data_IF_978690787284
#
_entry.id   IF_978690787284
#
_cell.length_a   1.000
_cell.length_b   1.000
_cell.length_c   1.000
_cell.angle_alpha   90.00
_cell.angle_beta   90.00
_cell.angle_gamma   90.00
#
_symmetry.space_group_name_H-M   'P 1'
#
loop_
_entity.id
_entity.type
_entity.pdbx_description
1 polymer ?
#
# COMPACT_ATOMS: atom_id res chain seq x y z
N UNK A 1 -39.53 16.26 -3.70
CA UNK A 1 -38.08 16.47 -4.30
C UNK A 1 -37.17 16.53 -3.17
N UNK A 2 -36.28 15.36 -3.42
CA UNK A 2 -36.24 14.46 -2.17
C UNK A 2 -34.47 14.97 -2.43
N UNK A 3 -34.10 14.76 -0.75
CA UNK A 3 -32.94 15.16 -0.07
C UNK A 3 -31.52 14.44 -0.89
N UNK A 4 -31.95 13.74 -1.13
CA UNK A 4 -30.80 13.15 -2.14
C UNK A 4 -30.20 13.85 -3.17
N UNK A 5 -30.94 14.70 -4.20
CA UNK A 5 -30.28 16.00 -4.82
C UNK A 5 -29.78 16.23 -4.11
N UNK A 6 -29.70 17.16 -3.20
CA UNK A 6 -29.50 18.30 -2.66
C UNK A 6 -28.13 18.44 -2.04
N UNK A 7 -27.65 16.67 -1.85
CA UNK A 7 -26.16 16.14 -1.75
C UNK A 7 -25.20 16.56 -2.52
N UNK A 8 -26.27 15.59 -3.70
CA UNK A 8 -25.33 15.54 -5.37
C UNK A 8 -24.66 16.71 -5.70
N UNK A 9 -25.53 18.11 -5.53
CA UNK A 9 -25.36 19.19 -5.98
C UNK A 9 -24.54 19.84 -5.11
N UNK A 10 -24.55 19.67 -4.24
CA UNK A 10 -23.26 20.36 -3.00
C UNK A 10 -22.07 19.42 -3.13
N UNK A 11 -22.09 18.19 -3.65
CA UNK A 11 -20.88 17.45 -3.36
C UNK A 11 -20.18 17.83 -4.86
N UNK A 12 -21.04 18.14 -6.07
CA UNK A 12 -20.99 18.64 -7.12
C UNK A 12 -20.28 20.13 -7.27
N UNK A 13 -20.80 20.55 -6.54
CA UNK A 13 -20.45 22.40 -6.41
C UNK A 13 -18.89 21.98 -5.61
N UNK A 14 -18.86 21.73 -4.91
CA UNK A 14 -17.15 21.21 -3.82
C UNK A 14 -16.47 20.94 -4.81
N UNK A 15 -16.46 19.74 -5.28
CA UNK A 15 -15.81 19.32 -6.38
C UNK A 15 -15.70 20.43 -7.45
N UNK A 16 -15.85 21.17 -7.92
CA UNK A 16 -16.20 22.33 -8.89
C UNK A 16 -15.16 23.26 -8.31
N UNK A 17 -15.54 23.48 -6.77
CA UNK A 17 -14.79 24.89 -6.57
C UNK A 17 -13.57 24.18 -6.06
N UNK A 18 -13.49 23.27 -5.76
CA UNK A 18 -11.80 22.45 -5.83
C UNK A 18 -10.96 22.29 -6.76
N UNK A 19 -11.54 22.20 -8.01
CA UNK A 19 -11.13 22.29 -9.49
C UNK A 19 -10.42 23.50 -9.85
N UNK A 20 -12.22 24.48 -9.48
CA UNK A 20 -11.68 26.02 -9.98
C UNK A 20 -10.40 26.16 -9.24
N UNK A 21 -10.11 26.06 -8.20
CA UNK A 21 -9.06 26.61 -7.22
C UNK A 21 -7.65 25.52 -7.48
N UNK A 22 -7.70 24.53 -8.21
CA UNK A 22 -6.73 23.95 -8.30
C UNK A 22 -6.11 24.75 -9.98
N UNK A 23 -7.03 24.80 -10.45
CA UNK A 23 -7.33 25.40 -11.80
C UNK A 23 -6.30 26.88 -11.27
N UNK A 24 -6.77 27.73 -10.40
CA UNK A 24 -6.46 29.09 -10.53
C UNK A 24 -5.21 29.09 -9.90
N UNK A 25 -4.74 27.83 -8.85
CA UNK A 25 -3.11 27.55 -8.06
C UNK A 25 -2.37 27.73 -9.17
N UNK A 26 -3.23 26.57 -10.43
CA UNK A 26 -1.98 26.19 -11.30
C UNK A 26 -1.92 27.39 -12.22
N UNK A 27 -3.05 28.45 -13.02
CA UNK A 27 -2.84 29.05 -13.80
C UNK A 27 -1.59 30.31 -12.74
N UNK A 28 -2.36 30.52 -11.38
CA UNK A 28 -1.40 31.32 -10.78
C UNK A 28 0.52 31.01 -10.35
N UNK A 29 0.63 29.58 -10.65
CA UNK A 29 1.88 29.20 -10.52
C UNK A 29 2.51 29.41 -11.80
N UNK A 30 1.66 29.32 -12.96
CA UNK A 30 2.01 29.59 -14.34
C UNK A 30 2.46 30.99 -14.96
N UNK A 31 1.45 31.96 -14.00
CA UNK A 31 1.66 33.61 -14.11
C UNK A 31 2.81 33.48 -13.26
N UNK A 32 3.48 32.86 -11.96
CA UNK A 32 4.12 33.06 -11.67
C UNK A 32 5.90 32.73 -12.20
N UNK A 33 5.65 32.07 -12.64
CA UNK A 33 6.78 30.79 -13.55
C UNK A 33 6.62 31.68 -15.16
N UNK A 34 5.38 32.13 -15.76
CA UNK A 34 5.93 33.10 -16.85
C UNK A 34 6.24 35.12 -16.41
N UNK A 35 5.93 35.53 -15.21
CA UNK A 35 6.59 36.58 -14.44
C UNK A 35 7.88 36.50 -14.13
N UNK A 36 7.93 35.20 -13.95
CA UNK A 36 9.80 35.07 -13.66
C UNK A 36 10.47 34.56 -14.64
N UNK A 37 9.88 33.80 -16.12
CA UNK A 37 10.75 33.72 -17.34
C UNK A 37 10.22 35.12 -17.76
N UNK A 38 9.52 36.33 -17.41
CA UNK A 38 9.53 37.37 -18.08
C UNK A 38 10.97 38.59 -17.68
N UNK A 39 10.79 38.30 -16.01
CA UNK A 39 11.91 38.81 -15.53
C UNK A 39 13.43 38.19 -15.62
N UNK A 40 13.37 36.79 -16.00
CA UNK A 40 14.47 36.43 -16.44
C UNK A 40 14.68 36.55 -17.72
N UNK A 41 13.91 37.03 -19.22
CA UNK A 41 14.27 37.52 -20.23
C UNK A 41 14.85 38.75 -20.25
N UNK A 42 14.19 39.46 -19.77
CA UNK A 42 15.26 40.93 -19.10
C UNK A 42 16.49 41.00 -19.27
N UNK A 43 16.94 40.10 -18.67
CA UNK A 43 18.07 39.75 -18.20
C UNK A 43 18.94 38.46 -18.99
N UNK A 44 18.70 37.92 -20.25
CA UNK A 44 18.53 36.91 -21.41
C UNK A 44 20.62 36.20 -21.33
N UNK A 45 21.12 37.42 -20.83
CA UNK A 45 22.49 37.16 -21.34
C UNK A 45 23.30 36.49 -19.68
N UNK A 46 22.62 36.98 -18.89
CA UNK A 46 23.55 36.56 -17.42
C UNK A 46 22.51 34.97 -16.98
N UNK A 47 21.45 34.62 -18.05
CA UNK A 47 21.21 33.36 -17.03
C UNK A 47 22.32 32.35 -18.21
N UNK A 48 22.92 32.41 -18.93
CA UNK A 48 24.09 31.52 -19.29
C UNK A 48 25.47 31.64 -18.85
N UNK A 49 25.23 32.22 -17.76
CA UNK A 49 26.39 32.06 -16.49
C UNK A 49 26.39 30.88 -15.91
N UNK A 50 27.46 30.32 -15.33
CA UNK A 50 26.98 28.66 -14.37
C UNK A 50 26.75 28.98 -13.25
N UNK A 51 27.16 29.95 -12.67
CA UNK A 51 25.83 30.32 -11.35
C UNK A 51 24.78 30.15 -11.57
N UNK A 52 24.07 30.80 -12.56
CA UNK A 52 22.59 31.16 -12.17
C UNK A 52 21.87 29.84 -13.28
N UNK A 53 22.68 29.04 -13.41
CA UNK A 53 22.16 27.96 -14.53
C UNK A 53 22.47 27.06 -12.85
N UNK A 54 23.04 27.28 -11.78
CA UNK A 54 23.11 26.57 -10.27
C UNK A 54 22.10 26.69 -9.85
N UNK A 55 22.17 27.98 -9.45
CA UNK A 55 20.82 28.39 -8.78
C UNK A 55 19.21 28.31 -9.65
N UNK A 56 18.93 28.20 -10.74
CA UNK A 56 18.25 27.96 -11.21
C UNK A 56 17.49 26.24 -11.28
N UNK A 57 18.57 25.91 -11.25
CA UNK A 57 18.74 23.92 -10.67
C UNK A 57 18.41 23.78 -10.14
N UNK A 58 18.84 24.68 -8.61
CA UNK A 58 18.49 24.55 -7.14
C UNK A 58 17.02 24.93 -6.78
N UNK A 59 16.52 25.76 -7.46
CA UNK A 59 15.65 26.61 -7.03
C UNK A 59 14.77 25.61 -7.54
N UNK A 60 14.19 25.42 -9.29
CA UNK A 60 13.22 23.95 -9.57
C UNK A 60 13.73 23.00 -9.26
N UNK A 61 14.77 22.43 -8.71
CA UNK A 61 14.88 21.09 -8.01
C UNK A 61 14.17 21.46 -6.46
N UNK A 62 14.10 22.58 -5.34
CA UNK A 62 13.31 22.82 -4.56
C UNK A 62 11.71 22.59 -5.00
N UNK A 63 11.36 23.83 -6.01
CA UNK A 63 10.06 23.65 -6.20
C UNK A 63 9.84 22.65 -6.43
N UNK A 64 10.30 21.22 -7.25
CA UNK A 64 9.82 19.77 -7.30
C UNK A 64 9.56 19.20 -6.63
N UNK A 65 10.30 19.47 -4.93
CA UNK A 65 10.65 19.13 -3.80
C UNK A 65 9.14 19.47 -3.22
N UNK A 66 8.66 20.65 -3.16
CA UNK A 66 7.78 21.23 -2.56
C UNK A 66 6.35 20.91 -3.14
N UNK A 67 6.22 20.71 -4.59
CA UNK A 67 5.37 20.13 -5.42
C UNK A 67 4.98 18.46 -5.17
N UNK A 68 6.02 18.02 -5.09
CA UNK A 68 6.32 16.52 -4.67
C UNK A 68 5.49 15.96 -3.26
N UNK A 69 6.11 17.12 -2.10
CA UNK A 69 5.33 17.08 -0.89
C UNK A 69 3.57 17.46 -0.93
N UNK A 70 3.44 18.81 -1.59
CA UNK A 70 1.82 18.64 -1.70
C UNK A 70 1.14 17.66 -2.63
N UNK A 71 1.60 17.13 -3.26
CA UNK A 71 0.72 16.28 -4.36
C UNK A 71 0.61 15.03 -3.57
N UNK A 72 1.62 14.43 -2.62
CA UNK A 72 1.69 13.39 -1.71
C UNK A 72 0.09 13.46 -0.88
N UNK A 73 0.69 14.85 0.03
CA UNK A 73 0.03 15.49 0.86
C UNK A 73 -1.98 15.52 0.24
N UNK A 74 -2.18 16.07 -1.05
CA UNK A 74 -3.25 16.11 -1.35
C UNK A 74 -3.70 14.60 -1.69
N UNK A 75 -2.89 13.88 -2.41
CA UNK A 75 -3.09 12.57 -3.05
C UNK A 75 -3.67 11.62 -1.40
N UNK A 76 -3.44 11.91 -0.32
CA UNK A 76 -3.55 11.15 1.42
C UNK A 76 -4.99 12.28 1.71
N UNK A 77 -5.24 13.80 1.07
CA UNK A 77 -6.15 14.03 1.85
C UNK A 77 -7.18 13.59 0.94
N UNK A 78 -7.32 13.69 -0.39
CA UNK A 78 -8.66 12.92 -1.26
C UNK A 78 -8.78 11.92 -0.53
N UNK A 79 -8.37 10.70 0.09
CA UNK A 79 -8.46 9.41 0.68
C UNK A 79 -8.78 9.49 2.19
N UNK A 80 -8.64 10.70 2.07
CA UNK A 80 -9.20 10.87 3.55
C UNK A 80 -10.40 12.19 3.93
N UNK A 81 -11.00 12.31 2.58
CA UNK A 81 -12.33 13.01 2.88
C UNK A 81 -13.38 12.79 3.22
N UNK A 82 -13.29 11.50 3.67
CA UNK A 82 -14.54 10.78 4.83
C UNK A 82 -14.37 11.28 6.22
N UNK A 83 -12.91 11.87 6.74
CA UNK A 83 -12.23 11.67 7.96
C UNK A 83 -13.45 13.37 8.84
N UNK A 84 -13.29 14.69 7.01
CA UNK A 84 -14.04 15.57 8.04
C UNK A 84 -15.40 15.77 7.97
N UNK A 85 -15.68 14.40 7.82
CA UNK A 85 -17.93 13.65 8.37
C UNK A 85 -18.52 14.31 6.77
N UNK A 86 -17.57 14.11 6.02
CA UNK A 86 -18.34 14.68 4.48
C UNK A 86 -18.87 13.14 3.95
N UNK A 87 -18.16 12.08 4.41
CA UNK A 87 -19.31 11.10 4.04
C UNK A 87 -19.85 10.37 5.33
N UNK A 88 -21.17 10.10 5.27
CA UNK A 88 -22.40 10.14 6.83
C UNK A 88 -21.72 8.75 7.72
N UNK A 89 -21.15 7.90 7.32
CA UNK A 89 -20.38 7.03 8.60
C UNK A 89 -19.71 6.18 7.92
N UNK A 90 -19.02 5.62 9.14
CA UNK A 90 -18.20 4.69 8.49
C UNK A 90 -18.60 3.36 7.70
N UNK A 91 -18.14 2.95 7.04
CA UNK A 91 -18.64 1.98 5.78
C UNK A 91 -19.18 0.56 6.93
N UNK A 92 -20.54 0.60 6.68
CA UNK A 92 -20.95 -0.82 7.31
C UNK A 92 -21.01 -2.16 6.69
N UNK A 93 -20.26 -2.77 7.89
CA UNK A 93 -19.94 -4.01 7.75
C UNK A 93 -20.95 -5.05 8.34
N UNK A 94 -22.20 -4.86 8.81
CA UNK A 94 -23.26 -5.16 8.28
C UNK A 94 -24.14 -5.98 7.71
N UNK A 95 -24.20 -7.39 7.30
CA UNK A 95 -24.18 -8.09 6.13
C UNK A 95 -23.45 -8.77 5.66
N UNK A 96 -22.27 -8.61 6.12
CA UNK A 96 -20.79 -9.53 5.75
C UNK A 96 -20.91 -11.02 5.85
N UNK A 97 -21.09 -11.59 4.85
CA UNK A 97 -21.36 -13.28 4.91
C UNK A 97 -22.80 -13.61 5.30
N UNK A 98 -24.26 -12.83 5.27
CA UNK A 98 -25.17 -12.98 5.50
C UNK A 98 -26.07 -13.34 4.68
N UNK A 99 -26.52 -14.42 4.64
CA UNK A 99 -27.60 -15.25 3.64
C UNK A 99 -26.83 -16.07 2.70
N UNK A 100 -25.39 -16.67 2.98
CA UNK A 100 -24.73 -17.39 1.86
C UNK A 100 -23.85 -18.40 2.43
N UNK A 101 -24.89 -19.30 3.36
CA UNK A 101 -24.48 -20.32 4.24
C UNK A 101 -23.86 -21.47 3.08
N UNK A 102 -24.99 -21.53 2.67
CA UNK A 102 -24.93 -22.48 1.05
C UNK A 102 -23.98 -22.68 0.44
N UNK A 103 -23.30 -21.36 0.52
CA UNK A 103 -22.39 -21.24 -0.31
C UNK A 103 -21.17 -22.11 0.09
N UNK A 104 -20.30 -22.82 0.20
CA UNK A 104 -18.60 -23.68 -0.28
C UNK A 104 -17.99 -23.45 -0.62
N UNK A 105 -16.93 -22.23 -0.90
CA UNK A 105 -15.65 -22.74 -1.57
C UNK A 105 -15.04 -23.79 -1.51
N UNK A 106 -14.45 -24.18 -2.57
CA UNK A 106 -13.60 -25.71 -2.39
C UNK A 106 -11.98 -25.36 -1.81
N UNK A 107 -11.89 -23.81 -1.38
CA UNK A 107 -10.78 -23.49 -1.01
C UNK A 107 -11.13 -23.32 0.43
N UNK A 108 -10.17 -23.64 1.38
CA UNK A 108 -10.19 -23.79 2.71
C UNK A 108 -9.67 -22.64 3.28
N UNK A 109 -8.09 -22.23 3.02
CA UNK A 109 -6.96 -21.34 2.57
C UNK A 109 -6.95 -20.08 1.88
N UNK A 110 -7.34 -18.89 2.49
CA UNK A 110 -7.50 -18.05 1.44
C UNK A 110 -6.15 -16.53 1.66
N UNK A 111 -5.67 -17.16 0.62
CA UNK A 111 -4.15 -16.18 0.60
C UNK A 111 -3.76 -14.61 -0.20
N UNK A 112 -4.52 -13.78 0.45
CA UNK A 112 -4.49 -12.29 0.11
C UNK A 112 -3.15 -12.01 0.09
N UNK A 113 -2.63 -11.22 -1.44
CA UNK A 113 -1.13 -10.48 -1.34
C UNK A 113 -1.29 -9.18 -1.33
N UNK A 114 -1.05 -8.24 -0.86
CA UNK A 114 -0.88 -6.95 -0.41
C UNK A 114 0.55 -6.53 -1.22
N UNK A 115 0.30 -5.39 -2.21
CA UNK A 115 1.50 -5.00 -3.02
C UNK A 115 2.04 -3.51 -2.01
N UNK A 116 3.46 -3.43 -1.41
CA UNK A 116 3.81 -2.32 -1.47
C UNK A 116 4.34 -1.51 -1.86
N UNK A 117 4.58 -1.81 -3.13
CA UNK A 117 4.95 -0.88 -4.68
C UNK A 117 3.80 -0.18 -5.34
N UNK A 118 2.95 -1.19 -6.02
CA UNK A 118 2.00 -0.98 -6.79
C UNK A 118 0.63 -0.54 -6.35
N UNK A 119 0.01 0.22 -6.79
CA UNK A 119 -1.43 0.62 -6.12
C UNK A 119 -2.38 -0.17 -6.96
N UNK A 120 -2.82 -0.98 -8.08
CA UNK A 120 -3.50 -1.41 -8.50
C UNK A 120 -3.01 -2.93 -9.45
N UNK A 121 -3.60 -3.89 -9.10
CA UNK A 121 -2.87 -5.30 -10.09
C UNK A 121 -2.96 -4.77 -11.61
N UNK A 122 -3.74 -3.85 -12.56
CA UNK A 122 -3.45 -3.60 -13.68
C UNK A 122 -2.33 -2.93 -13.87
N UNK A 123 -1.89 -2.09 -12.69
CA UNK A 123 -0.19 -1.82 -12.74
C UNK A 123 0.46 -2.44 -12.55
N UNK A 124 0.77 -3.78 -11.75
CA UNK A 124 1.69 -4.84 -11.89
C UNK A 124 2.52 -5.12 -12.93
N UNK A 125 3.86 -4.74 -12.86
CA UNK A 125 4.95 -4.81 -13.92
C UNK A 125 5.15 -6.59 -13.96
N UNK A 126 5.40 -7.17 -15.22
CA UNK A 126 5.31 -8.65 -15.47
C UNK A 126 6.04 -9.54 -14.63
N UNK A 127 7.18 -8.75 -13.95
CA UNK A 127 7.80 -9.80 -13.09
C UNK A 127 7.19 -10.20 -11.65
N UNK A 128 5.77 -9.19 -11.32
CA UNK A 128 4.79 -9.07 -10.49
C UNK A 128 4.34 -10.34 -10.73
N UNK A 129 3.53 -10.07 -11.54
CA UNK A 129 2.69 -11.21 -12.60
C UNK A 129 3.19 -12.80 -12.27
N UNK A 130 4.50 -12.73 -12.75
CA UNK A 130 5.33 -14.11 -12.93
C UNK A 130 5.38 -14.49 -11.05
N UNK A 131 5.57 -13.43 -10.48
CA UNK A 131 6.06 -13.92 -9.07
C UNK A 131 4.39 -14.76 -8.66
N UNK A 132 3.61 -13.82 -8.98
CA UNK A 132 1.92 -14.18 -8.32
C UNK A 132 1.63 -15.51 -9.12
N UNK A 133 1.83 -15.52 -10.39
CA UNK A 133 1.64 -17.18 -11.07
C UNK A 133 2.98 -18.02 -10.40
N UNK A 134 3.48 -17.97 -10.45
CA UNK A 134 4.48 -18.74 -9.29
C UNK A 134 4.03 -19.44 -8.24
N UNK A 135 3.56 -17.99 -7.11
CA UNK A 135 2.83 -18.46 -6.07
C UNK A 135 1.60 -19.44 -6.17
N UNK A 136 0.87 -19.02 -7.24
CA UNK A 136 -0.14 -19.73 -7.48
C UNK A 136 -0.16 -21.02 -8.02
N UNK A 137 0.34 -21.48 -8.33
CA UNK A 137 0.83 -22.87 -8.96
C UNK A 137 2.02 -23.62 -7.90
N UNK A 138 1.88 -22.91 -6.42
CA UNK A 138 2.98 -24.02 -5.38
C UNK A 138 1.88 -23.74 -4.51
N UNK A 139 1.42 -23.22 -4.28
CA UNK A 139 0.06 -22.89 -3.15
C UNK A 139 -1.08 -24.69 -3.31
N UNK A 140 -0.97 -25.17 -2.08
CA UNK A 140 -2.05 -26.50 -2.20
C UNK A 140 -3.52 -25.98 -2.75
N UNK A 141 -4.13 -27.04 -3.33
CA UNK A 141 -5.23 -26.76 -4.14
C UNK A 141 -6.48 -26.71 -3.40
N UNK A 142 -6.11 -26.56 -2.22
CA UNK A 142 -6.74 -26.18 -1.19
C UNK A 142 -6.87 -24.67 -0.88
N UNK A 143 -5.61 -23.99 -1.19
CA UNK A 143 -5.79 -22.57 -0.84
C UNK A 143 -6.26 -21.96 -2.17
N UNK A 144 -6.56 -20.38 -1.73
CA UNK A 144 -6.67 -19.55 -2.81
C UNK A 144 -5.60 -18.14 -2.82
N UNK A 145 -4.80 -17.99 -4.19
CA UNK A 145 -4.89 -16.96 -4.10
C UNK A 145 -5.71 -15.59 -4.73
N UNK A 146 -5.99 -14.90 -3.93
CA UNK A 146 -6.83 -13.55 -3.47
C UNK A 146 -6.06 -12.56 -4.04
N UNK A 147 -6.30 -12.00 -5.55
CA UNK A 147 -5.94 -11.00 -6.39
C UNK A 147 -6.63 -9.63 -6.64
N UNK A 148 -6.03 -8.49 -6.96
CA UNK A 148 -7.20 -7.87 -7.32
C UNK A 148 -7.10 -6.45 -6.27
N UNK A 149 -6.46 -6.90 -4.93
CA UNK A 149 -6.50 -6.01 -3.58
C UNK A 149 -5.64 -4.99 -3.64
N UNK A 150 -5.87 -3.40 -3.70
CA UNK A 150 -5.26 -2.35 -3.85
C UNK A 150 -5.19 -2.21 -2.27
N UNK A 151 -3.67 -1.90 -1.93
CA UNK A 151 -3.00 -1.74 -0.53
C UNK A 151 -2.93 -1.06 0.43
N UNK A 152 -3.28 0.47 -0.88
CA UNK A 152 -3.39 1.98 -0.43
C UNK A 152 -4.22 2.54 -0.84
N UNK A 153 -5.35 1.91 -1.31
CA UNK A 153 -6.82 2.73 -1.83
C UNK A 153 -7.93 2.29 -0.29
N UNK A 154 -8.16 3.60 -0.18
CA UNK A 154 -9.42 3.60 0.51
C UNK A 154 -10.71 3.64 -0.38
N UNK A 155 -10.89 4.24 -1.30
CA UNK A 155 -11.60 4.66 -2.40
C UNK A 155 -12.24 3.76 -3.59
N UNK A 156 -13.19 3.29 -3.39
CA UNK A 156 -14.12 1.97 -4.20
C UNK A 156 -12.99 2.75 -5.90
N UNK A 157 -12.69 1.48 -6.61
CA UNK A 157 -11.79 1.48 -7.48
C UNK A 157 -12.57 2.28 -8.78
N UNK A 158 -14.30 2.27 -8.60
CA UNK A 158 -14.89 3.45 -9.60
C UNK A 158 -14.93 4.75 -9.65
N UNK A 159 -14.67 4.76 -8.17
CA UNK A 159 -14.73 6.15 -8.02
C UNK A 159 -13.17 7.31 -7.95
N UNK A 160 -12.23 6.00 -7.96
CA UNK A 160 -10.69 6.54 -8.45
C UNK A 160 -10.75 6.59 -9.82
N UNK A 161 -11.71 5.95 -10.62
CA UNK A 161 -11.81 5.64 -11.74
C UNK A 161 -12.05 6.95 -12.53
N UNK A 162 -12.84 8.16 -11.81
CA UNK A 162 -13.25 9.28 -12.75
C UNK A 162 -12.38 10.40 -12.00
N UNK A 163 -11.22 10.06 -11.21
CA UNK A 163 -10.18 11.40 -10.75
C UNK A 163 -9.06 11.42 -11.98
N UNK A 164 -9.19 12.70 -12.25
CA UNK A 164 -7.44 13.06 -12.92
C UNK A 164 -6.70 12.93 -12.25
N UNK A 165 -6.31 12.38 -11.24
CA UNK A 165 -5.25 11.75 -10.58
C UNK A 165 -4.55 10.43 -11.05
N UNK A 166 -5.38 9.59 -11.62
CA UNK A 166 -4.97 8.41 -12.37
C UNK A 166 -4.62 8.51 -13.65
N UNK A 167 -4.92 9.47 -14.17
CA UNK A 167 -4.16 9.87 -15.65
C UNK A 167 -2.45 9.93 -14.99
N UNK A 168 -2.12 11.26 -14.42
CA UNK A 168 -1.06 11.58 -13.62
C UNK A 168 -0.03 10.50 -13.10
N UNK A 169 -0.72 9.52 -12.22
CA UNK A 169 -0.05 8.16 -11.60
C UNK A 169 0.31 7.18 -12.59
N UNK A 170 -0.40 6.74 -13.58
CA UNK A 170 -0.40 5.70 -14.82
C UNK A 170 0.29 6.30 -15.89
N UNK A 171 0.84 8.32 -15.72
CA UNK A 171 2.10 8.32 -16.64
C UNK A 171 3.24 8.40 -16.12
N UNK A 172 3.09 8.44 -14.84
CA UNK A 172 4.10 8.40 -14.06
C UNK A 172 5.22 6.79 -13.89
N UNK A 173 4.34 6.09 -13.45
CA UNK A 173 3.91 4.44 -13.66
C UNK A 173 4.91 4.14 -15.21
N UNK A 174 4.02 4.44 -16.39
CA UNK A 174 4.54 4.55 -17.50
C UNK A 174 6.50 4.50 -17.87
N UNK A 175 6.22 6.26 -17.02
CA UNK A 175 7.95 6.71 -16.86
C UNK A 175 8.94 6.16 -16.44
N UNK A 176 8.27 5.71 -14.94
CA UNK A 176 9.44 4.95 -14.91
C UNK A 176 9.67 3.44 -15.09
N UNK A 177 8.99 2.86 -15.69
CA UNK A 177 9.62 1.76 -16.43
C UNK A 177 10.20 2.10 -17.68
N UNK A 178 9.29 2.64 -18.41
CA UNK A 178 9.86 2.55 -20.02
C UNK A 178 10.30 4.04 -20.33
N UNK A 179 10.86 5.15 -20.02
CA UNK A 179 11.31 6.08 -20.53
C UNK A 179 13.45 6.21 -20.72
N UNK A 180 13.22 6.24 -21.37
CA UNK A 180 15.45 5.61 -22.30
C UNK A 180 15.65 6.88 -21.15
N UNK A 181 15.00 7.99 -20.73
CA UNK A 181 16.35 8.74 -19.80
C UNK A 181 15.92 8.14 -18.43
N UNK A 182 17.53 7.73 -17.96
CA UNK A 182 17.61 7.58 -16.54
C UNK A 182 17.28 8.02 -15.06
N UNK A 183 17.39 9.16 -15.40
CA UNK A 183 17.39 10.66 -14.60
C UNK A 183 15.67 10.44 -14.02
N UNK A 184 15.05 10.72 -15.38
CA UNK A 184 13.70 10.88 -15.29
C UNK A 184 13.06 9.58 -14.78
N UNK A 185 13.49 8.22 -15.12
CA UNK A 185 12.96 7.02 -14.12
C UNK A 185 12.95 6.73 -12.67
N UNK A 186 14.41 7.56 -12.14
CA UNK A 186 14.59 7.42 -10.72
C UNK A 186 14.08 8.96 -10.18
N UNK A 187 13.32 10.16 -10.84
CA UNK A 187 12.76 10.57 -10.18
C UNK A 187 11.08 9.80 -10.18
N UNK A 188 10.69 9.71 -11.12
CA UNK A 188 9.50 9.11 -10.95
C UNK A 188 9.26 8.22 -10.24
N UNK A 189 10.14 7.44 -9.92
CA UNK A 189 10.53 5.90 -8.83
C UNK A 189 10.33 6.69 -7.55
N UNK A 190 11.00 7.88 -7.34
CA UNK A 190 11.42 8.29 -6.33
C UNK A 190 9.91 8.58 -5.49
N UNK A 191 9.04 9.49 -6.67
CA UNK A 191 7.91 9.88 -6.38
C UNK A 191 6.72 9.04 -6.43
N UNK A 192 6.96 8.11 -6.12
CA UNK A 192 5.98 6.86 -6.53
C UNK A 192 6.16 5.96 -5.04
N UNK A 193 7.28 6.23 -4.65
CA UNK A 193 7.75 5.73 -3.36
C UNK A 193 7.90 6.94 -1.98
N UNK A 194 8.06 7.39 -2.44
CA UNK A 194 7.34 8.86 -1.65
C UNK A 194 6.07 8.51 -1.50
N UNK A 195 5.46 8.38 -1.96
CA UNK A 195 3.77 8.88 -2.10
C UNK A 195 3.41 7.56 -1.10
N UNK A 196 4.09 6.04 -1.64
CA UNK A 196 3.82 5.14 -0.73
C UNK A 196 4.34 4.78 0.83
N UNK A 197 5.39 5.63 0.93
CA UNK A 197 5.73 6.07 2.40
C UNK A 197 5.28 6.75 3.00
N UNK A 198 4.43 7.72 2.72
CA UNK A 198 3.56 8.77 3.31
C UNK A 198 2.10 7.57 3.71
N UNK A 199 1.66 6.81 2.92
CA UNK A 199 0.45 6.22 3.53
C UNK A 199 1.22 4.94 4.04
N UNK A 200 2.19 3.99 4.44
CA UNK A 200 3.22 3.39 5.07
C UNK A 200 3.29 4.18 6.34
N UNK A 201 3.65 5.64 6.40
CA UNK A 201 3.35 6.34 8.02
C UNK A 201 1.77 6.58 8.19
N UNK A 202 0.57 6.56 7.64
CA UNK A 202 -0.65 7.11 7.71
C UNK A 202 -0.85 5.60 8.57
N UNK A 203 -0.88 4.55 7.76
CA UNK A 203 -1.05 3.50 8.35
C UNK A 203 0.01 3.15 9.67
N UNK A 204 0.67 3.16 10.01
CA UNK A 204 1.73 3.21 11.60
C UNK A 204 1.37 4.72 12.27
N UNK A 205 0.28 5.20 12.16
CA UNK A 205 0.14 6.58 12.96
C UNK A 205 -1.35 6.13 13.63
N UNK A 206 -0.90 6.24 15.15
CA UNK A 206 -1.98 5.73 16.07
C UNK A 206 -3.43 6.50 16.00
N UNK A 207 -2.99 7.43 15.52
CA UNK A 207 -5.01 8.64 15.35
C UNK A 207 -5.49 8.57 13.73
N UNK A 208 -4.70 8.19 12.90
CA UNK A 208 -5.41 7.76 11.29
C UNK A 208 -4.95 6.47 10.92
N UNK A 209 -3.68 5.24 10.93
CA UNK A 209 -4.11 4.28 11.05
C UNK A 209 -5.42 3.52 11.61
N UNK A 210 -5.90 3.26 12.46
CA UNK A 210 -7.07 1.98 12.98
C UNK A 210 -8.17 2.18 11.59
N UNK A 211 -8.33 3.88 11.27
CA UNK A 211 -9.40 3.80 10.17
C UNK A 211 -8.85 3.51 8.62
N UNK A 212 -7.59 3.94 8.16
CA UNK A 212 -7.36 3.22 7.09
C UNK A 212 -7.13 1.48 6.81
N UNK A 213 -6.36 0.58 7.83
CA UNK A 213 -6.58 -0.35 8.24
C UNK A 213 -8.23 -1.33 8.55
N UNK A 214 -9.17 -0.31 9.03
CA UNK A 214 -10.72 -0.95 8.90
C UNK A 214 -10.76 -1.05 7.08
N UNK A 215 -11.13 0.10 7.08
CA UNK A 215 -11.70 0.32 5.18
C UNK A 215 -10.74 -0.94 4.69
N UNK A 216 -9.65 -1.21 4.16
CA UNK A 216 -8.97 -2.19 4.06
C UNK A 216 -9.18 -3.75 4.44
N UNK A 217 -9.56 -4.04 5.60
CA UNK A 217 -10.11 -4.82 6.41
C UNK A 217 -11.83 -5.28 5.62
N UNK A 218 -11.80 -4.18 5.40
CA UNK A 218 -13.79 -4.50 4.79
C UNK A 218 -13.26 -4.96 3.09
N UNK A 219 -12.65 -4.33 3.11
CA UNK A 219 -12.24 -4.60 1.69
C UNK A 219 -12.06 -5.77 1.34
N UNK A 220 -11.15 -6.00 2.26
CA UNK A 220 -10.69 -7.99 1.89
C UNK A 220 -11.90 -8.59 2.14
N UNK A 221 -12.86 -8.07 3.11
CA UNK A 221 -13.67 -9.47 3.82
C UNK A 221 -14.90 -9.15 2.34
N UNK A 222 -15.08 -7.66 1.38
CA UNK A 222 -16.05 -7.98 0.36
C UNK A 222 -15.45 -9.05 -0.33
N UNK A 223 -14.25 -8.85 -1.02
CA UNK A 223 -13.57 -9.56 -1.89
C UNK A 223 -13.33 -10.99 -1.95
N UNK A 224 -13.08 -11.37 -0.47
CA UNK A 224 -13.56 -13.11 0.35
C UNK A 224 -14.93 -13.27 0.01
N UNK A 225 -16.09 -12.49 0.37
CA UNK A 225 -17.72 -12.89 0.31
C UNK A 225 -17.85 -13.13 -1.70
N UNK A 226 -17.60 -12.56 -2.16
CA UNK A 226 -17.23 -12.60 -3.40
C UNK A 226 -16.72 -13.88 -3.91
N UNK A 227 -15.53 -14.24 -3.44
CA UNK A 227 -15.03 -15.68 -3.95
C UNK A 227 -15.46 -17.07 -3.13
N UNK A 228 -16.54 -16.50 -2.29
CA UNK A 228 -17.74 -17.69 -1.39
C UNK A 228 -16.80 -17.77 -0.56
N UNK A 229 -15.91 -17.52 0.13
CA UNK A 229 -15.66 -17.39 1.63
C UNK A 229 -16.89 -16.98 2.51
N UNK A 230 -16.47 -18.36 3.43
CA UNK A 230 -17.43 -18.32 4.74
C UNK A 230 -17.06 -18.35 6.30
N UNK A 231 -17.17 -17.50 6.90
CA UNK A 231 -16.32 -18.17 8.02
C UNK A 231 -16.58 -19.38 8.53
N UNK A 232 -17.99 -20.01 8.45
CA UNK A 232 -17.96 -21.34 9.18
C UNK A 232 -16.79 -22.61 8.43
N UNK A 233 -16.62 -22.32 7.22
CA UNK A 233 -15.96 -23.18 6.34
C UNK A 233 -14.65 -23.24 6.06
N UNK A 234 -14.10 -21.56 5.85
CA UNK A 234 -12.67 -20.98 5.53
C UNK A 234 -11.60 -21.47 7.46
N UNK A 235 -10.61 -22.41 6.91
CA UNK A 235 -10.00 -22.43 8.31
C UNK A 235 -8.88 -21.22 8.72
N UNK A 236 -8.91 -20.14 7.32
CA UNK A 236 -7.91 -19.26 7.58
C UNK A 236 -7.58 -17.99 6.70
N UNK A 237 -7.21 -17.08 6.75
CA UNK A 237 -6.80 -15.45 6.01
C UNK A 237 -5.68 -15.62 6.38
N UNK A 238 -4.64 -15.51 5.40
CA UNK A 238 -3.39 -15.00 5.13
C UNK A 238 -3.02 -14.13 4.62
N UNK A 239 -2.37 -12.94 4.84
CA UNK A 239 -2.05 -11.63 4.49
C UNK A 239 -0.69 -11.46 3.83
N UNK A 240 -0.29 -11.58 2.95
CA UNK A 240 1.13 -11.80 2.22
C UNK A 240 1.71 -10.76 1.88
N UNK A 241 1.72 -9.49 2.32
CA UNK A 241 2.28 -8.24 2.49
C UNK A 241 4.21 -7.96 2.08
N UNK A 242 4.38 -7.35 1.00
CA UNK A 242 5.57 -6.97 0.04
C UNK A 242 5.49 -5.61 0.96
N UNK A 243 6.98 -5.72 1.17
CA UNK A 243 7.90 -4.36 1.39
C UNK A 243 6.53 -2.99 2.63
N UNK A 244 6.25 -2.13 2.42
CA UNK A 244 4.99 -1.70 2.77
C UNK A 244 3.61 -1.75 2.92
N UNK A 245 3.30 -2.98 1.93
CA UNK A 245 2.50 -3.99 2.00
C UNK A 245 2.68 -4.88 3.02
N UNK A 246 3.46 -4.90 4.12
CA UNK A 246 3.60 -5.55 5.14
C UNK A 246 2.98 -4.74 6.52
N UNK A 247 3.22 -3.38 6.36
CA UNK A 247 2.69 -2.76 7.37
C UNK A 247 1.22 -2.51 6.79
N UNK A 248 0.80 -2.44 5.63
CA UNK A 248 -0.82 -2.77 5.33
C UNK A 248 -2.13 -4.24 6.50
N UNK A 249 -0.35 -5.35 5.85
CA UNK A 249 -0.96 -6.71 6.54
C UNK A 249 -1.28 -6.70 7.89
N UNK A 250 -0.07 -6.43 8.68
CA UNK A 250 0.01 -6.40 9.95
C UNK A 250 -0.75 -5.58 10.59
N UNK A 251 -1.44 -4.24 9.98
CA UNK A 251 -1.97 -3.35 10.62
C UNK A 251 -3.85 -3.05 10.69
N UNK A 252 -3.43 -4.03 9.10
CA UNK A 252 -5.53 -4.38 9.23
C UNK A 252 -5.75 -5.90 10.01
N UNK A 253 -4.51 -7.08 9.91
CA UNK A 253 -4.69 -8.36 10.41
C UNK A 253 -5.63 -8.41 11.42
N UNK A 254 -5.53 -7.87 12.52
CA UNK A 254 -6.27 -7.85 14.11
C UNK A 254 -8.23 -7.77 13.69
N UNK A 255 -8.26 -6.52 12.70
CA UNK A 255 -9.80 -5.96 12.48
C UNK A 255 -10.40 -7.40 11.72
N UNK A 256 -9.23 -7.60 10.19
CA UNK A 256 -9.56 -8.51 9.27
C UNK A 256 -10.00 -9.81 9.99
N UNK A 257 -9.75 -10.48 11.06
CA UNK A 257 -9.18 -11.46 11.75
C UNK A 257 -11.18 -11.36 12.50
N UNK A 258 -11.40 -10.27 12.71
CA UNK A 258 -12.79 -9.71 13.83
C UNK A 258 -13.83 -10.11 12.80
N UNK A 259 -13.81 -9.24 11.66
CA UNK A 259 -15.03 -8.97 10.56
C UNK A 259 -15.05 -10.26 9.97
N UNK A 260 -13.93 -11.53 9.90
CA UNK A 260 -14.05 -12.71 8.86
C UNK A 260 -14.41 -14.22 10.25
N UNK A 261 -14.15 -13.78 11.45
CA UNK A 261 -14.45 -14.52 12.57
C UNK A 261 -13.84 -15.82 12.05
N UNK A 262 -12.36 -15.56 11.44
CA UNK A 262 -11.52 -17.04 10.89
C UNK A 262 -9.93 -16.53 11.34
N UNK A 263 -9.02 -17.24 11.32
CA UNK A 263 -8.16 -17.30 11.57
C UNK A 263 -7.38 -16.34 11.06
N UNK A 264 -6.05 -15.26 11.02
CA UNK A 264 -5.28 -14.54 10.14
C UNK A 264 -4.02 -14.99 10.54
N UNK A 265 -3.37 -15.14 9.54
CA UNK A 265 -1.68 -15.26 9.76
C UNK A 265 -0.83 -14.43 8.75
N UNK A 266 0.32 -13.62 9.23
CA UNK A 266 0.79 -13.06 8.38
C UNK A 266 1.71 -13.29 8.35
N UNK A 267 2.45 -13.04 6.60
CA UNK A 267 3.37 -13.19 5.80
C UNK A 267 3.89 -11.62 5.25
N UNK A 268 5.41 -11.54 5.97
CA UNK A 268 6.06 -10.22 5.59
C UNK A 268 6.90 -10.97 4.48
N UNK A 269 7.08 -10.31 3.56
CA UNK A 269 8.07 -10.15 2.03
C UNK A 269 9.10 -9.08 2.56
N UNK A 270 10.52 -8.96 2.68
CA UNK A 270 10.78 -7.71 2.57
C UNK A 270 10.25 -6.90 3.08
N UNK A 271 9.79 -7.01 4.14
CA UNK A 271 8.38 -6.00 5.10
C UNK A 271 9.05 -4.75 5.98
N UNK A 272 8.66 -3.42 5.67
CA UNK A 272 8.62 -2.78 6.12
C UNK A 272 7.37 -1.90 7.13
N UNK A 273 7.49 -2.65 8.07
CA UNK A 273 6.14 -1.57 9.07
C UNK A 273 6.89 -1.29 10.26
N UNK A 274 5.90 -0.63 10.98
CA UNK A 274 5.91 -0.27 12.27
C UNK A 274 6.43 -0.75 13.64
N UNK A 275 5.84 -2.04 13.98
CA UNK A 275 5.39 -2.74 14.87
C UNK A 275 4.21 -1.85 15.94
N UNK A 276 3.38 -0.58 15.49
CA UNK A 276 2.38 -0.14 16.20
C UNK A 276 0.83 -0.87 16.10
N UNK A 277 0.71 -1.82 15.31
CA UNK A 277 -0.49 -2.36 14.85
C UNK A 277 -0.85 -3.02 16.35
N UNK A 278 -1.98 -3.67 16.32
CA UNK A 278 -2.60 -4.42 17.52
C UNK A 278 -2.24 -5.97 16.78
N UNK A 279 -1.61 -6.77 17.34
CA UNK A 279 -1.36 -8.38 17.14
C UNK A 279 -1.62 -9.17 18.23
N UNK A 280 -2.89 -8.51 19.34
CA UNK A 280 -2.92 -9.39 20.57
C UNK A 280 -3.93 -10.96 20.69
N UNK A 281 -4.39 -10.88 19.45
CA UNK A 281 -4.98 -11.97 19.00
C UNK A 281 -4.63 -12.85 17.73
N UNK A 282 -3.63 -12.64 16.84
CA UNK A 282 -2.94 -12.70 15.66
C UNK A 282 -2.05 -13.66 16.30
N UNK A 283 -2.01 -14.56 16.38
CA UNK A 283 -0.88 -16.13 16.89
C UNK A 283 0.48 -16.56 16.15
N UNK A 284 0.18 -16.18 14.55
CA UNK A 284 1.16 -16.26 13.22
C UNK A 284 1.62 -15.55 12.60
N UNK A 285 3.07 -15.04 13.03
CA UNK A 285 3.59 -13.63 12.24
C UNK A 285 5.14 -14.46 11.48
N UNK A 286 4.82 -13.94 10.45
CA UNK A 286 6.21 -14.96 9.62
C UNK A 286 7.02 -13.66 8.43
N UNK A 287 8.36 -13.90 8.44
CA UNK A 287 9.19 -12.43 7.66
C UNK A 287 10.06 -13.61 6.56
N UNK A 288 9.24 -12.87 5.49
CA UNK A 288 11.01 -13.62 4.42
C UNK A 288 11.64 -12.48 4.19
N UNK A 289 13.01 -12.24 4.33
CA UNK A 289 13.75 -11.18 4.20
C UNK A 289 14.85 -11.63 3.43
N UNK A 290 15.74 -10.26 2.60
CA UNK A 290 16.86 -10.72 2.23
C UNK A 290 17.99 -10.26 3.10
N UNK A 291 19.31 -11.15 2.74
CA UNK A 291 20.23 -11.21 3.52
C UNK A 291 21.17 -9.57 2.96
N UNK A 292 20.53 -9.09 2.43
CA UNK A 292 21.35 -7.95 1.02
C UNK A 292 20.17 -6.33 0.96
N UNK A 293 19.16 -7.05 1.97
CA UNK A 293 17.53 -5.72 2.21
C UNK A 293 18.03 -4.64 3.10
N UNK A 294 18.62 -3.39 2.62
CA UNK A 294 18.76 -2.19 3.06
C UNK A 294 17.96 -1.53 3.78
N UNK A 295 16.67 -1.68 3.03
CA UNK A 295 15.18 -1.12 3.33
C UNK A 295 14.69 -1.55 4.79
N UNK A 296 14.67 -2.90 4.60
CA UNK A 296 13.93 -3.90 5.67
C UNK A 296 14.83 -3.79 7.04
N UNK A 297 15.94 -3.73 6.82
CA UNK A 297 16.86 -3.60 7.69
C UNK A 297 16.90 -1.78 8.00
N UNK A 298 16.64 -0.88 7.56
CA UNK A 298 16.50 0.43 8.20
C UNK A 298 15.12 0.58 8.15
N UNK A 299 14.02 -0.10 7.76
CA UNK A 299 13.15 0.26 8.43
C UNK A 299 12.83 -0.86 10.01
N UNK A 300 13.20 -1.55 10.45
CA UNK A 300 13.44 -2.08 11.70
C UNK A 300 13.82 -0.87 12.89
N UNK A 301 15.16 -0.23 12.04
CA UNK A 301 16.03 0.68 13.39
C UNK A 301 14.97 2.28 13.56
N UNK A 302 14.18 2.79 11.59
CA UNK A 302 13.64 3.30 11.44
C UNK A 302 12.23 3.81 12.51
N UNK A 303 11.35 2.55 13.26
CA UNK A 303 10.56 2.43 13.88
C UNK A 303 10.66 2.20 14.81
N UNK A 304 10.52 3.36 16.01
CA UNK A 304 10.61 3.04 17.77
C UNK A 304 10.07 1.69 18.25
N UNK A 305 8.38 1.40 17.65
CA UNK A 305 7.92 0.27 17.80
C UNK A 305 8.26 -1.13 17.56
N UNK A 306 9.31 -1.21 16.71
CA UNK A 306 10.63 -2.18 16.44
C UNK A 306 11.40 -2.76 17.05
N UNK A 307 12.38 -1.42 18.12
CA UNK A 307 13.88 -1.42 18.82
C UNK A 307 13.31 -2.44 19.67
N UNK A 308 14.32 -3.05 19.95
CA UNK A 308 14.24 -4.24 21.10
C UNK A 308 14.67 -3.63 22.23
N UNK A 309 14.79 -2.69 22.44
CA UNK A 309 15.61 -1.36 23.71
C UNK A 309 13.59 -0.87 24.32
N UNK A 310 12.54 -0.80 23.54
CA UNK A 310 11.83 -0.47 23.54
C UNK A 310 10.49 -1.83 23.79
N UNK A 311 10.99 -2.55 25.18
CA UNK A 311 10.05 -3.73 25.63
C UNK A 311 8.36 -3.88 25.13
N UNK A 312 8.01 -2.51 25.92
CA UNK A 312 6.41 -2.37 25.93
C UNK A 312 5.48 -2.01 24.77
N UNK A 313 6.32 -1.89 23.52
CA UNK A 313 5.85 -2.14 22.04
C UNK A 313 4.97 -3.00 22.28
N UNK A 314 4.13 -2.92 20.94
CA UNK A 314 2.76 -3.78 21.13
C UNK A 314 3.90 -4.87 19.84
N UNK A 315 4.57 -5.05 19.20
CA UNK A 315 5.49 -5.70 18.51
C UNK A 315 6.39 -6.49 19.29
N UNK A 316 6.95 -5.57 20.47
CA UNK A 316 8.31 -6.86 21.06
C UNK A 316 7.12 -7.52 22.48
N UNK A 317 6.03 -6.84 22.53
CA UNK A 317 4.81 -7.69 23.87
C UNK A 317 4.38 -8.99 22.92
N UNK A 318 4.09 -8.68 21.82
CA UNK A 318 3.62 -9.75 20.96
C UNK A 318 4.32 -10.72 21.05
N UNK A 319 6.41 -10.62 20.32
CA UNK A 319 7.28 -11.34 20.17
C UNK A 319 7.54 -11.73 21.52
N UNK A 320 6.90 -11.40 22.62
CA UNK A 320 7.39 -12.33 24.14
C UNK A 320 6.55 -13.60 23.89
N UNK A 321 5.33 -13.70 23.48
CA UNK A 321 4.41 -14.87 24.22
C UNK A 321 4.23 -15.71 22.74
N UNK A 322 4.92 -14.57 21.64
CA UNK A 322 4.44 -15.96 19.63
C UNK A 322 6.14 -15.82 19.91
N UNK A 323 6.19 -17.17 18.68
CA UNK A 323 7.49 -17.48 17.75
C UNK A 323 7.37 -16.32 16.96
N UNK A 324 8.11 -15.69 16.27
CA UNK A 324 8.46 -15.23 14.91
C UNK A 324 9.49 -16.28 14.12
N UNK A 325 8.64 -16.42 12.89
CA UNK A 325 9.58 -17.08 12.37
C UNK A 325 10.25 -16.31 11.10
N UNK A 326 11.37 -16.48 10.84
CA UNK A 326 12.27 -15.74 9.71
C UNK A 326 13.03 -16.86 8.75
N UNK A 327 12.87 -16.46 7.88
CA UNK A 327 13.30 -17.30 6.39
C UNK A 327 13.89 -15.30 5.76
N UNK A 328 15.57 -16.08 5.81
CA UNK A 328 16.60 -15.36 5.20
C UNK A 328 16.80 -15.89 4.16
N UNK A 329 16.79 -15.13 2.65
CA UNK A 329 17.12 -15.55 1.40
C UNK A 329 18.52 -14.72 1.39
N UNK A 330 19.46 -15.61 0.97
CA UNK A 330 20.98 -14.91 0.70
C UNK A 330 21.06 -14.10 -0.62
N UNK A 331 21.39 -13.13 -0.80
CA UNK A 331 22.27 -12.47 -1.39
C UNK A 331 20.81 -11.49 -1.96
N UNK A 332 19.36 -11.69 -1.30
CA UNK A 332 18.17 -10.98 -2.13
C UNK A 332 18.46 -9.63 -1.17
N UNK A 333 18.39 -8.68 -2.41
CA UNK A 333 17.79 -7.23 -1.76
C UNK A 333 16.24 -6.87 -1.79
N UNK A 334 16.19 -5.47 -1.33
CA UNK A 334 14.59 -5.34 -1.46
C UNK A 334 13.84 -5.02 -2.21
N UNK A 335 14.98 -4.67 -3.95
CA UNK A 335 13.77 -4.78 -5.17
C UNK A 335 15.23 -4.72 -6.10
N UNK A 336 14.53 -4.62 -7.79
CA UNK A 336 15.35 -4.94 -8.76
C UNK A 336 15.58 -6.16 -9.10
N UNK A 337 16.73 -6.13 -9.79
CA UNK A 337 17.09 -7.36 -10.49
C UNK A 337 17.84 -8.58 -9.19
N UNK A 338 17.83 -8.18 -7.99
CA UNK A 338 18.00 -9.09 -7.23
C UNK A 338 17.08 -8.69 -5.97
N UNK A 339 16.07 -8.70 -6.27
CA UNK A 339 14.69 -8.60 -5.38
C UNK A 339 14.02 -9.65 -5.25
N UNK A 340 12.94 -9.52 -4.74
CA UNK A 340 12.21 -10.98 -4.19
C UNK A 340 11.31 -11.04 -5.97
N UNK A 341 11.08 -10.46 -6.51
CA UNK A 341 10.43 -10.78 -8.13
C UNK A 341 11.32 -11.13 -8.77
N UNK A 342 12.72 -10.67 -8.75
CA UNK A 342 13.47 -11.40 -9.72
C UNK A 342 13.54 -12.75 -10.44
N UNK A 343 14.07 -12.79 -11.56
CA UNK A 343 14.23 -14.59 -11.90
C UNK A 343 14.98 -15.45 -10.75
N UNK A 344 16.18 -14.31 -10.26
CA UNK A 344 17.11 -15.16 -9.40
C UNK A 344 16.65 -16.13 -7.82
N UNK A 345 15.59 -15.03 -7.41
CA UNK A 345 14.93 -15.06 -6.06
C UNK A 345 13.81 -15.65 -6.22
N UNK A 346 12.80 -15.05 -7.16
CA UNK A 346 11.40 -15.56 -6.72
C UNK A 346 10.71 -17.21 -6.49
N UNK A 347 11.45 -18.09 -6.87
CA UNK A 347 11.20 -19.17 -6.32
C UNK A 347 11.55 -19.71 -4.88
N UNK A 348 12.89 -18.84 -4.59
CA UNK A 348 13.30 -19.11 -3.13
C UNK A 348 12.56 -18.22 -2.22
N UNK A 349 11.52 -17.20 -2.58
CA UNK A 349 10.35 -16.46 -1.75
C UNK A 349 9.14 -17.00 -1.73
N UNK A 350 8.48 -17.72 -3.25
CA UNK A 350 7.76 -18.97 -3.03
C UNK A 350 8.14 -20.02 -2.53
N UNK A 351 9.12 -20.47 -1.85
CA UNK A 351 9.38 -21.73 -1.28
C UNK A 351 9.46 -21.47 0.40
N UNK A 352 10.00 -20.03 0.64
CA UNK A 352 10.14 -19.78 1.53
C UNK A 352 8.36 -19.57 2.29
N UNK A 353 7.70 -18.83 1.63
CA UNK A 353 6.12 -18.74 1.77
C UNK A 353 5.49 -19.92 1.49
N UNK A 354 5.71 -21.09 0.87
CA UNK A 354 4.48 -22.11 0.79
C UNK A 354 5.21 -22.89 2.39
N UNK A 355 6.89 -22.85 2.72
CA UNK A 355 7.01 -23.84 3.76
C UNK A 355 6.26 -23.09 5.28
N UNK A 356 5.92 -21.77 5.56
CA UNK A 356 5.10 -21.25 6.18
C UNK A 356 3.89 -21.55 6.23
N UNK A 357 3.28 -21.80 4.87
CA UNK A 357 1.62 -22.01 4.95
C UNK A 357 1.99 -23.37 5.74
N UNK A 358 2.07 -24.61 5.25
CA UNK A 358 2.84 -25.69 5.78
C UNK A 358 2.34 -25.74 7.31
N UNK A 359 3.78 -25.04 7.34
CA UNK A 359 4.08 -25.18 8.67
C UNK A 359 2.65 -24.43 9.92
N UNK A 360 2.36 -23.82 9.57
CA UNK A 360 0.97 -23.22 9.97
C UNK A 360 -0.03 -24.58 10.18
N UNK A 361 0.44 -24.82 9.13
CA UNK A 361 -1.31 -26.36 9.20
C UNK A 361 -0.94 -27.32 10.28
N UNK A 362 0.70 -27.94 10.64
CA UNK A 362 0.78 -28.69 11.56
C UNK A 362 0.99 -28.50 12.93
N UNK A 363 0.48 -26.63 12.97
CA UNK A 363 0.85 -26.31 14.58
C UNK A 363 -0.13 -25.66 15.00
N UNK A 364 -1.32 -26.14 14.53
CA UNK A 364 -2.94 -25.67 14.60
C UNK A 364 -3.46 -26.73 15.52
N UNK A 365 -3.94 -26.59 16.81
CA UNK A 365 -4.82 -27.59 17.29
C UNK A 365 -5.70 -27.96 16.06
N UNK A 366 -5.76 -29.72 16.70
CA UNK A 366 -6.87 -30.40 15.44
C UNK A 366 -8.34 -29.80 16.90
N UNK A 367 -8.99 -28.85 15.77
CA UNK A 367 -10.30 -28.66 16.77
C UNK A 367 -11.21 -29.66 16.55
#
# INVERSE_FOLDING_TARGET
>A
MTKSNAVVHAHRHSIRLGARVLIAVLILVGILMLIGVGVVRRDAASLLQSGSLLELLGVSGGVIVVVLALVGVYSVMVDFVFWEGWMQSFPDASGLFVGNEEKRSVHRHFLVYLDGIHQSEESHPPRVQEFLNCLESEIANDSLLVKGIEAYTITDVGLRAASYSRWFWQRLFALQEHHANAFVRFICAFCIQANNVIKVGISSDRRYGPVMNYELALKIARRLERLDFHPSHASRVVLVGYSGGAEMAIGTAEILQKLCCSPVQVITVCGVFSGNAALESIQDVAMVVGSKDPVAAFGRLAYPGRLSLLPLTNWNRWQRSHSLHRYQIDRMSHNGSSGPFSVAFRHKVVAAICRELERSLVGAPSG
#
